data_IF_890661921091
#
_entry.id   IF_890661921091
#
_cell.length_a   1.000
_cell.length_b   1.000
_cell.length_c   1.000
_cell.angle_alpha   90.00
_cell.angle_beta   90.00
_cell.angle_gamma   90.00
#
_symmetry.space_group_name_H-M   'P 1'
#
loop_
_entity.id
_entity.type
_entity.pdbx_description
1 polymer ?
#
# COMPACT_ATOMS: atom_id res chain seq x y z
N UNK A 1 11.88 -13.99 28.80
CA UNK A 1 13.00 -13.18 28.84
C UNK A 1 12.42 -11.55 29.41
N UNK A 2 14.04 -11.34 28.84
CA UNK A 2 13.58 -9.97 29.24
C UNK A 2 12.76 -9.10 28.19
N UNK A 3 13.54 -9.58 27.20
CA UNK A 3 12.19 -8.77 25.54
C UNK A 3 11.35 -9.08 25.63
N UNK A 4 10.65 -10.00 26.77
CA UNK A 4 8.97 -10.50 26.51
C UNK A 4 8.37 -9.44 27.19
N UNK A 5 9.11 -9.32 28.16
CA UNK A 5 8.12 -8.35 29.31
C UNK A 5 8.60 -6.88 28.92
N UNK A 6 9.50 -6.21 27.66
CA UNK A 6 9.46 -5.07 27.47
C UNK A 6 8.70 -4.97 25.78
N UNK A 7 8.35 -6.21 25.43
CA UNK A 7 6.74 -6.01 24.18
C UNK A 7 5.89 -5.49 24.96
N UNK A 8 5.36 -6.70 26.01
CA UNK A 8 4.14 -6.41 27.15
C UNK A 8 4.08 -5.19 27.41
N UNK A 9 4.66 -4.02 28.17
CA UNK A 9 4.99 -2.77 28.68
C UNK A 9 4.20 -2.05 27.26
N UNK A 10 4.07 -2.29 25.81
CA UNK A 10 3.54 -1.56 24.87
C UNK A 10 2.29 -1.17 25.00
N UNK A 11 1.86 0.17 24.83
CA UNK A 11 0.34 0.47 24.94
C UNK A 11 -0.80 0.04 24.37
N UNK A 12 -2.01 -0.01 24.99
CA UNK A 12 -2.68 -0.47 23.99
C UNK A 12 -3.10 -0.45 22.67
N UNK A 13 -3.29 0.87 22.53
CA UNK A 13 -3.24 1.64 21.27
C UNK A 13 -1.86 1.13 20.30
N UNK A 14 -1.06 0.53 20.36
CA UNK A 14 -0.11 -0.24 20.19
C UNK A 14 -0.48 -1.90 20.19
N UNK A 15 -1.57 -2.43 19.97
CA UNK A 15 -1.77 -4.10 20.24
C UNK A 15 -1.08 -4.47 19.03
N UNK A 16 -0.96 -4.33 18.13
CA UNK A 16 -0.70 -5.66 16.74
C UNK A 16 0.71 -5.43 16.93
N UNK A 17 1.33 -4.27 17.37
CA UNK A 17 2.87 -4.12 17.23
C UNK A 17 3.34 -5.01 18.05
N UNK A 18 2.91 -4.49 19.57
CA UNK A 18 2.72 -5.72 20.87
C UNK A 18 2.81 -7.24 20.30
N UNK A 19 1.49 -7.81 19.72
CA UNK A 19 1.72 -9.33 19.16
C UNK A 19 2.46 -9.34 18.25
N UNK A 20 3.22 -8.62 17.56
CA UNK A 20 3.54 -9.05 16.17
C UNK A 20 5.02 -9.32 17.59
N UNK A 21 5.97 -8.32 17.73
CA UNK A 21 6.73 -8.76 18.63
C UNK A 21 7.26 -9.51 19.73
N UNK A 22 5.94 -9.98 20.33
CA UNK A 22 5.92 -11.06 21.14
C UNK A 22 6.21 -12.42 20.53
N UNK A 23 5.01 -12.40 19.28
CA UNK A 23 5.35 -13.85 18.21
C UNK A 23 6.79 -13.90 17.47
N UNK A 24 7.76 -12.69 17.24
CA UNK A 24 8.65 -12.52 17.00
C UNK A 24 9.86 -12.86 17.40
N UNK A 25 9.17 -12.46 19.07
CA UNK A 25 10.47 -13.22 19.97
C UNK A 25 10.18 -14.79 20.06
N UNK A 26 9.17 -15.13 20.20
CA UNK A 26 8.80 -16.82 20.36
C UNK A 26 9.62 -17.27 18.90
N UNK A 27 9.18 -16.71 17.84
CA UNK A 27 9.75 -17.61 16.80
C UNK A 27 11.88 -16.97 16.56
N UNK A 28 12.19 -15.98 17.61
CA UNK A 28 13.08 -15.93 17.88
C UNK A 28 13.87 -17.08 18.34
N UNK A 29 13.94 -17.54 19.44
CA UNK A 29 13.96 -18.72 20.60
C UNK A 29 13.44 -20.37 20.14
N UNK A 30 12.97 -20.37 18.68
CA UNK A 30 12.26 -21.71 18.29
C UNK A 30 11.19 -22.14 18.79
N UNK A 31 10.35 -21.05 18.99
CA UNK A 31 8.92 -21.21 20.21
C UNK A 31 7.83 -21.01 19.22
N UNK A 32 7.46 -22.00 18.39
CA UNK A 32 6.98 -21.68 17.58
C UNK A 32 5.22 -21.94 17.50
N UNK A 33 4.87 -23.09 18.64
CA UNK A 33 3.53 -23.17 19.12
C UNK A 33 3.14 -21.80 19.67
N UNK A 34 4.21 -21.38 20.36
CA UNK A 34 4.05 -20.29 21.45
C UNK A 34 3.34 -18.79 20.44
N UNK A 35 4.09 -18.71 19.79
CA UNK A 35 3.92 -17.53 18.57
C UNK A 35 2.45 -18.08 17.94
N UNK A 36 2.27 -19.45 17.16
CA UNK A 36 1.01 -19.66 16.34
C UNK A 36 0.18 -19.09 17.93
N UNK A 37 -0.26 -19.43 19.06
CA UNK A 37 -1.10 -19.04 20.31
C UNK A 37 -1.12 -17.76 20.23
N UNK A 38 -0.10 -17.01 20.49
CA UNK A 38 -0.04 -15.87 20.41
C UNK A 38 -1.39 -15.01 19.84
N UNK A 39 -0.56 -15.35 18.56
CA UNK A 39 -1.76 -15.23 17.17
C UNK A 39 -2.77 -15.01 16.72
N UNK A 40 -3.02 -16.08 17.17
CA UNK A 40 -4.20 -16.75 17.09
C UNK A 40 -5.39 -16.35 18.21
N UNK A 41 -4.53 -15.94 19.00
CA UNK A 41 -5.80 -15.68 20.40
C UNK A 41 -5.70 -13.98 19.66
N UNK A 42 -5.01 -13.32 19.14
CA UNK A 42 -5.32 -12.15 19.06
C UNK A 42 -6.34 -11.73 18.22
N UNK A 43 -7.18 -10.79 18.55
CA UNK A 43 -8.00 -9.94 17.54
C UNK A 43 -7.65 -8.80 17.12
N UNK A 44 -7.14 -8.42 16.01
CA UNK A 44 -6.75 -7.29 15.38
C UNK A 44 -7.75 -6.28 15.53
N UNK A 45 -7.93 -5.38 15.90
CA UNK A 45 -9.38 -4.52 15.76
C UNK A 45 -9.19 -3.62 14.13
N UNK A 46 -10.04 -3.12 13.96
CA UNK A 46 -10.16 -3.17 12.54
C UNK A 46 -9.58 -1.71 12.30
N UNK A 47 -8.42 -2.10 11.36
CA UNK A 47 -7.20 -1.26 10.96
C UNK A 47 -7.39 -0.50 9.93
N UNK A 48 -8.93 0.09 9.89
CA UNK A 48 -9.15 1.27 9.05
C UNK A 48 -8.30 2.92 9.01
N UNK A 49 -7.56 2.82 8.38
CA UNK A 49 -7.01 4.33 8.31
C UNK A 49 -8.46 5.32 8.23
N UNK A 50 -8.21 6.24 8.50
CA UNK A 50 -8.91 7.24 8.25
C UNK A 50 -9.19 7.85 7.13
N UNK A 51 -10.40 7.54 6.50
CA UNK A 51 -10.08 7.46 5.32
C UNK A 51 -11.42 9.01 5.63
N UNK A 52 -11.07 9.84 4.11
CA UNK A 52 -11.25 10.94 3.22
C UNK A 52 -13.07 11.38 3.75
N UNK A 53 -13.62 10.49 3.57
CA UNK A 53 -15.29 10.70 3.69
C UNK A 53 -15.62 10.41 5.06
N UNK A 54 -14.54 10.19 6.20
CA UNK A 54 -14.58 10.04 7.49
C UNK A 54 -14.15 11.35 8.21
N UNK A 55 -13.97 12.28 7.28
CA UNK A 55 -12.98 13.89 7.49
C UNK A 55 -14.20 14.81 7.33
N UNK A 56 -15.26 14.68 6.29
CA UNK A 56 -16.30 15.76 5.48
C UNK A 56 -17.00 15.09 6.93
N UNK A 57 -17.23 14.76 7.97
CA UNK A 57 -18.01 14.60 8.81
C UNK A 57 -17.77 15.35 10.61
N UNK A 58 -16.71 15.55 10.38
CA UNK A 58 -15.82 16.21 11.57
C UNK A 58 -16.02 17.93 11.36
N UNK A 59 -16.21 18.37 12.75
CA UNK A 59 -16.15 19.92 12.57
C UNK A 59 -14.14 20.48 13.00
N UNK A 60 -13.43 19.40 13.38
CA UNK A 60 -11.95 19.79 14.30
C UNK A 60 -11.59 18.53 13.43
N UNK A 61 -10.72 18.92 12.12
CA UNK A 61 -10.27 17.75 11.65
C UNK A 61 -8.65 17.20 12.32
N UNK A 62 -8.50 18.22 12.91
CA UNK A 62 -7.00 18.01 13.53
C UNK A 62 -6.98 17.76 14.40
N UNK A 63 -7.84 17.79 15.61
CA UNK A 63 -7.82 17.29 17.21
C UNK A 63 -8.59 16.07 16.77
N UNK A 64 -9.74 15.63 15.65
CA UNK A 64 -9.67 14.15 15.53
C UNK A 64 -8.84 13.37 14.82
N UNK A 65 -7.82 13.75 13.68
CA UNK A 65 -6.87 13.03 13.28
C UNK A 65 -5.68 12.46 14.59
N UNK A 66 -5.37 13.95 15.18
CA UNK A 66 -4.43 13.66 16.36
C UNK A 66 -4.81 12.51 17.48
N UNK A 67 -6.18 12.81 17.74
CA UNK A 67 -6.64 11.44 18.68
C UNK A 67 -7.06 9.99 18.33
N UNK A 68 -7.00 10.33 16.52
CA UNK A 68 -6.60 8.62 16.29
C UNK A 68 -5.27 8.43 16.14
N UNK A 69 -4.53 9.32 15.47
CA UNK A 69 -3.48 8.79 15.87
C UNK A 69 -2.54 7.94 16.86
N UNK A 70 -3.31 8.81 18.08
CA UNK A 70 -2.80 8.38 19.87
C UNK A 70 -3.52 7.28 19.75
N UNK A 71 -5.02 7.43 19.83
CA UNK A 71 -5.66 5.87 20.26
C UNK A 71 -5.66 4.60 19.10
N UNK A 72 -5.32 4.51 17.97
CA UNK A 72 -5.42 3.71 16.81
C UNK A 72 -4.05 2.85 16.70
N UNK A 73 -4.38 1.80 16.75
CA UNK A 73 -3.40 0.59 16.63
C UNK A 73 -2.25 1.00 15.28
N UNK A 74 -3.49 1.09 14.07
CA UNK A 74 -3.15 1.46 12.64
C UNK A 74 -1.89 2.56 12.26
N UNK A 75 -2.12 3.21 13.23
CA UNK A 75 -1.28 4.68 13.26
C UNK A 75 0.18 4.24 13.69
N UNK A 76 0.46 3.60 14.48
CA UNK A 76 1.79 3.11 15.11
C UNK A 76 2.86 2.36 14.04
N UNK A 77 3.19 2.85 13.22
CA UNK A 77 4.46 2.83 12.03
C UNK A 77 5.96 3.05 12.78
N UNK A 78 6.71 2.16 13.22
CA UNK A 78 7.85 2.35 13.70
C UNK A 78 9.06 2.42 12.50
N UNK A 79 9.58 3.88 12.68
CA UNK A 79 10.76 3.90 11.63
C UNK A 79 11.56 3.93 13.11
N UNK A 80 13.13 3.09 12.53
CA UNK A 80 14.03 2.47 12.74
C UNK A 80 15.47 3.46 12.08
N UNK A 81 16.46 3.84 12.71
CA UNK A 81 17.58 4.63 12.08
C UNK A 81 18.94 3.26 12.70
N UNK A 82 19.26 2.72 11.93
CA UNK A 82 19.77 1.37 11.95
C UNK A 82 21.23 1.81 10.92
N UNK A 83 22.61 1.33 11.02
CA UNK A 83 23.71 1.27 10.02
C UNK A 83 23.68 0.42 9.07
N UNK A 84 22.58 -0.58 9.31
CA UNK A 84 22.39 -1.26 7.78
C UNK A 84 20.84 -1.60 7.97
N UNK A 85 20.21 -2.66 7.33
CA UNK A 85 18.92 -3.16 7.03
C UNK A 85 18.97 -4.33 8.21
N UNK A 86 18.38 -4.03 9.31
CA UNK A 86 17.92 -5.23 10.25
C UNK A 86 17.37 -6.55 9.76
N UNK A 87 18.28 -7.94 9.70
CA UNK A 87 17.93 -9.33 9.59
C UNK A 87 17.28 -9.59 10.42
N UNK A 88 16.06 -10.11 10.29
CA UNK A 88 15.27 -11.18 11.17
C UNK A 88 15.91 -12.48 10.66
N UNK A 89 16.84 -13.06 11.21
CA UNK A 89 17.42 -14.70 10.23
C UNK A 89 16.72 -15.48 10.72
N UNK A 90 16.25 -15.77 12.08
CA UNK A 90 15.22 -16.76 11.84
C UNK A 90 13.84 -16.61 11.63
N UNK A 91 13.49 -15.81 10.60
CA UNK A 91 12.92 -16.03 9.72
C UNK A 91 12.96 -16.68 8.54
N UNK A 92 12.17 -16.86 7.88
CA UNK A 92 12.37 -17.62 6.40
C UNK A 92 12.70 -16.35 5.38
N UNK A 93 13.22 -16.55 4.46
CA UNK A 93 14.10 -15.60 3.77
C UNK A 93 13.22 -14.64 3.00
N UNK A 94 12.82 -15.18 2.58
CA UNK A 94 11.20 -14.41 1.83
C UNK A 94 10.49 -13.26 2.96
N UNK A 95 10.13 -13.91 3.87
CA UNK A 95 9.43 -12.85 4.88
C UNK A 95 10.42 -11.53 5.22
N UNK A 96 12.00 -12.25 5.60
CA UNK A 96 12.70 -11.20 6.00
C UNK A 96 13.14 -10.20 4.77
N UNK A 97 12.93 -10.82 3.29
CA UNK A 97 13.18 -9.50 2.54
C UNK A 97 11.90 -8.61 2.30
N UNK A 98 10.61 -8.66 3.08
CA UNK A 98 9.60 -7.59 3.34
C UNK A 98 9.65 -6.94 4.66
N UNK A 99 10.47 -7.63 4.99
CA UNK A 99 10.62 -6.64 6.86
C UNK A 99 12.07 -6.74 7.14
N UNK A 100 12.12 -5.38 7.66
CA UNK A 100 11.92 -4.48 7.22
C UNK A 100 12.19 -3.06 5.97
N UNK A 101 11.56 -2.65 5.71
CA UNK A 101 11.49 -1.94 4.54
C UNK A 101 12.27 -0.38 4.65
N UNK A 102 13.41 -0.13 3.55
CA UNK A 102 14.05 1.46 3.34
C UNK A 102 13.12 2.38 3.16
N UNK A 103 12.99 2.92 3.72
CA UNK A 103 11.92 4.05 3.25
C UNK A 103 12.18 5.57 3.20
N UNK A 104 13.67 6.09 3.42
CA UNK A 104 14.78 6.94 2.77
C UNK A 104 16.02 6.60 2.61
N UNK A 105 16.70 7.87 2.05
CA UNK A 105 18.10 7.11 1.67
C UNK A 105 19.11 7.12 2.70
N UNK A 106 18.90 7.46 3.88
CA UNK A 106 19.47 7.04 5.07
C UNK A 106 19.50 6.49 6.14
N UNK A 107 19.45 5.01 5.67
CA UNK A 107 19.26 3.95 6.47
C UNK A 107 17.99 3.61 7.29
N UNK A 108 16.90 4.73 6.87
CA UNK A 108 15.87 4.75 8.00
C UNK A 108 14.96 3.83 7.39
N UNK A 109 14.38 2.53 8.19
CA UNK A 109 13.92 1.40 8.49
C UNK A 109 12.60 1.27 8.61
N UNK A 110 11.64 0.77 8.07
CA UNK A 110 10.12 0.96 8.76
C UNK A 110 9.38 -0.44 8.50
N UNK A 111 8.20 -1.03 9.51
CA UNK A 111 7.86 -2.12 9.57
C UNK A 111 6.28 -1.11 9.66
N UNK A 112 5.80 -1.76 9.04
CA UNK A 112 3.99 -1.76 8.71
C UNK A 112 4.03 -3.51 9.71
N UNK A 113 3.56 -3.42 10.97
CA UNK A 113 2.88 -3.94 11.45
C UNK A 113 2.11 -4.89 11.20
N UNK A 114 1.16 -4.20 10.94
CA UNK A 114 -0.06 -5.16 9.95
C UNK A 114 0.22 -5.92 8.66
N UNK A 115 0.67 -5.65 8.31
CA UNK A 115 1.22 -6.24 6.84
C UNK A 115 2.29 -7.23 7.35
N UNK A 116 3.32 -7.34 8.56
CA UNK A 116 3.51 -7.77 9.47
C UNK A 116 2.74 -9.38 10.09
N UNK A 117 1.61 -8.63 10.87
CA UNK A 117 0.66 -9.65 11.61
C UNK A 117 0.16 -10.59 10.19
N UNK A 118 -0.63 -10.08 9.24
CA UNK A 118 -1.15 -10.97 8.33
C UNK A 118 0.05 -11.92 7.57
N UNK A 119 0.93 -10.96 7.53
CA UNK A 119 2.50 -12.29 7.00
C UNK A 119 2.48 -13.20 7.78
N UNK A 120 2.94 -13.06 9.06
CA UNK A 120 3.30 -14.40 10.42
C UNK A 120 2.12 -15.26 10.43
N UNK A 121 0.86 -14.54 10.18
CA UNK A 121 -0.27 -15.56 10.51
C UNK A 121 -0.53 -16.29 9.13
N UNK A 122 -0.19 -15.66 7.70
CA UNK A 122 -0.35 -16.53 6.48
C UNK A 122 1.11 -17.49 6.69
N UNK A 123 1.87 -17.32 6.90
CA UNK A 123 3.20 -18.28 7.11
C UNK A 123 3.56 -19.48 8.30
N UNK A 124 2.70 -18.83 9.40
CA UNK A 124 2.34 -19.80 10.53
C UNK A 124 1.04 -20.77 10.49
N UNK A 125 0.36 -20.41 9.30
CA UNK A 125 -0.85 -21.15 8.87
C UNK A 125 -1.85 -21.30 10.32
N UNK A 126 -1.76 -20.04 10.76
CA UNK A 126 -2.43 -19.17 12.09
C UNK A 126 -4.06 -18.59 11.16
N UNK A 127 -4.00 -18.31 10.31
CA UNK A 127 -5.22 -17.60 8.90
C UNK A 127 -5.82 -18.69 8.20
N UNK A 128 -7.06 -18.86 8.11
CA UNK A 128 -7.58 -20.20 7.18
C UNK A 128 -7.94 -19.41 5.80
N UNK A 129 -8.04 -20.13 4.65
CA UNK A 129 -8.15 -19.30 3.62
C UNK A 129 -9.41 -17.95 3.19
N UNK A 130 -10.46 -18.30 3.98
CA UNK A 130 -12.01 -16.74 4.10
C UNK A 130 -10.93 -15.57 4.36
N UNK A 131 -10.43 -15.90 5.68
CA UNK A 131 -9.83 -14.44 6.08
C UNK A 131 -8.81 -14.04 4.94
N UNK A 132 -7.77 -14.53 4.87
CA UNK A 132 -6.64 -14.41 4.00
C UNK A 132 -7.49 -13.92 2.63
N UNK A 133 -8.48 -14.62 1.65
CA UNK A 133 -9.09 -14.01 0.68
C UNK A 133 -9.77 -12.66 1.65
N UNK A 134 -10.10 -12.42 2.67
CA UNK A 134 -10.28 -11.18 2.89
C UNK A 134 -9.38 -9.80 2.85
N UNK A 135 -8.29 -10.51 3.49
CA UNK A 135 -7.53 -9.52 3.52
C UNK A 135 -6.94 -9.03 2.60
N UNK A 136 -6.72 -10.09 1.41
CA UNK A 136 -5.93 -9.54 -0.04
C UNK A 136 -7.29 -8.66 -0.64
N UNK A 137 -8.13 -9.23 -0.51
CA UNK A 137 -10.06 -8.14 -1.00
C UNK A 137 -10.10 -7.20 -0.19
N UNK A 138 -9.25 -6.81 0.59
CA UNK A 138 -9.20 -5.16 1.16
C UNK A 138 -7.73 -4.84 0.74
N UNK A 139 -6.87 -5.04 0.51
CA UNK A 139 -5.63 -4.75 0.48
C UNK A 139 -5.96 -4.34 -1.68
N UNK A 140 -6.76 -5.00 -2.12
CA UNK A 140 -7.05 -4.58 -3.49
C UNK A 140 -8.63 -3.54 -3.59
N UNK A 141 -8.91 -3.22 -2.57
CA UNK A 141 -9.98 -2.21 -2.24
C UNK A 141 -9.18 -0.81 -2.09
N UNK A 142 -8.06 -0.78 -1.35
CA UNK A 142 -7.55 0.66 -0.99
C UNK A 142 -6.93 0.90 -2.50
N UNK A 143 -7.15 2.30 -2.93
CA UNK A 143 -6.05 2.86 -3.65
C UNK A 143 -5.09 2.62 -3.29
N UNK A 144 -4.26 3.61 -2.22
CA UNK A 144 -3.10 3.85 -1.97
C UNK A 144 -2.64 2.50 -0.64
N UNK A 145 -2.59 1.37 -1.11
CA UNK A 145 -2.03 0.41 -0.70
C UNK A 145 -0.47 0.34 -0.11
N UNK A 146 0.11 -0.25 0.84
CA UNK A 146 1.68 0.26 0.99
C UNK A 146 2.27 -0.76 0.90
N UNK A 147 3.46 -0.68 0.55
CA UNK A 147 4.31 -1.64 0.03
C UNK A 147 4.26 -2.93 0.49
N UNK A 148 4.22 -3.15 2.02
CA UNK A 148 4.51 -4.14 2.17
C UNK A 148 3.44 -5.25 2.61
N UNK A 149 2.19 -4.23 2.25
CA UNK A 149 1.05 -5.14 2.18
C UNK A 149 1.11 -5.98 1.21
N UNK A 150 1.36 -5.11 -0.34
CA UNK A 150 1.34 -5.60 -1.67
C UNK A 150 2.66 -6.58 -1.58
N UNK A 151 3.50 -6.77 -1.06
CA UNK A 151 4.43 -7.55 -1.10
C UNK A 151 3.93 -8.99 -0.38
N UNK A 152 2.98 -8.87 0.65
CA UNK A 152 2.92 -10.02 1.61
C UNK A 152 1.88 -10.70 0.37
N UNK A 153 0.42 -10.27 -0.06
CA UNK A 153 0.60 -10.37 -1.30
C UNK A 153 0.77 -11.14 -2.10
N UNK A 154 1.87 -10.60 -2.95
CA UNK A 154 2.17 -11.09 -3.93
C UNK A 154 2.99 -12.54 -3.60
N UNK A 155 3.40 -12.56 -2.14
CA UNK A 155 3.85 -13.96 -1.78
C UNK A 155 2.95 -15.08 -1.43
N UNK A 156 1.75 -14.62 -1.02
CA UNK A 156 1.21 -16.11 -0.12
C UNK A 156 -0.32 -15.43 -0.98
N UNK A 157 -1.02 -15.03 -1.91
CA UNK A 157 -1.97 -14.98 -2.90
C UNK A 157 -1.55 -16.28 -3.63
N UNK A 158 -2.82 -17.18 -3.87
CA UNK A 158 -2.95 -18.16 -5.16
C UNK A 158 -3.93 -17.71 -6.43
N UNK A 159 -4.51 -16.98 -5.96
CA UNK A 159 -5.47 -16.19 -6.66
C UNK A 159 -4.91 -15.42 -8.10
N UNK A 160 -4.86 -16.15 -8.88
CA UNK A 160 -4.17 -15.20 -10.37
C UNK A 160 -5.02 -14.10 -10.68
N UNK A 161 -6.16 -14.18 -10.84
CA UNK A 161 -7.24 -12.93 -11.01
C UNK A 161 -6.80 -11.86 -9.80
N UNK A 162 -6.79 -12.15 -8.34
CA UNK A 162 -6.67 -11.06 -7.79
C UNK A 162 -5.31 -10.81 -7.74
N UNK A 163 -4.24 -11.28 -8.21
CA UNK A 163 -2.48 -11.11 -8.26
C UNK A 163 -2.23 -10.41 -9.41
N UNK A 164 -3.06 -10.86 -10.78
CA UNK A 164 -3.62 -9.71 -11.33
C UNK A 164 -3.79 -8.39 -11.53
N UNK A 165 -4.92 -8.08 -10.72
CA UNK A 165 -5.83 -6.93 -10.44
C UNK A 165 -4.52 -6.08 -9.48
N UNK A 166 -4.02 -6.94 -8.76
CA UNK A 166 -3.02 -6.42 -7.42
C UNK A 166 -1.91 -5.52 -8.64
N UNK A 167 -1.96 -6.07 -9.14
CA UNK A 167 -0.30 -5.82 -10.18
C UNK A 167 -0.69 -4.37 -11.05
N UNK A 168 -1.95 -4.74 -11.67
CA UNK A 168 -2.56 -3.42 -12.35
C UNK A 168 -2.95 -2.43 -11.97
N UNK A 169 -3.56 -2.52 -10.74
CA UNK A 169 -4.09 -1.50 -9.92
C UNK A 169 -2.27 -0.65 -8.95
N UNK A 170 -1.78 -1.50 -8.41
CA UNK A 170 -0.92 -0.60 -7.74
C UNK A 170 0.07 -0.91 -8.44
N UNK A 171 0.82 -0.87 -10.01
CA UNK A 171 1.81 -1.24 -10.82
C UNK A 171 2.42 0.06 -10.72
N UNK A 172 1.95 1.61 -9.97
CA UNK A 172 3.26 2.39 -10.15
C UNK A 172 4.20 2.34 -8.65
N UNK A 173 3.44 1.60 -8.02
CA UNK A 173 4.26 1.55 -6.33
C UNK A 173 4.68 0.33 -6.36
N UNK A 174 4.80 -0.55 -7.31
CA UNK A 174 5.12 -1.76 -7.42
C UNK A 174 6.73 -1.15 -8.96
N UNK A 175 6.34 -0.86 -9.43
CA UNK A 175 7.37 -0.05 -10.50
C UNK A 175 8.51 0.90 -10.01
N UNK A 176 8.44 1.31 -8.76
CA UNK A 176 8.93 2.41 -8.16
C UNK A 176 10.39 1.88 -7.02
N UNK A 177 9.86 0.77 -7.08
CA UNK A 177 10.72 -0.56 -5.99
C UNK A 177 11.33 -1.31 -6.77
N UNK A 178 12.67 -1.92 -7.42
CA UNK A 178 13.29 -2.48 -7.97
C UNK A 178 12.96 -3.96 -7.46
N UNK A 179 12.88 -4.26 -6.16
CA UNK A 179 12.85 -5.46 -5.17
C UNK A 179 10.91 -6.28 -5.97
N UNK A 180 10.13 -4.88 -5.43
CA UNK A 180 9.10 -5.53 -5.38
C UNK A 180 8.71 -5.75 -7.17
N UNK A 181 9.00 -4.51 -7.98
CA UNK A 181 8.87 -5.10 -9.53
C UNK A 181 9.45 -6.80 -9.67
N UNK A 182 11.06 -6.89 -9.39
CA UNK A 182 11.49 -8.08 -9.60
C UNK A 182 10.39 -9.11 -8.99
N UNK A 183 10.21 -9.27 -7.65
CA UNK A 183 8.90 -10.17 -7.60
C UNK A 183 7.84 -10.69 -8.18
N UNK A 184 7.42 -9.39 -8.41
CA UNK A 184 5.85 -9.34 -9.34
C UNK A 184 6.15 -10.16 -10.96
N UNK A 185 7.56 -9.45 -11.54
CA UNK A 185 8.24 -10.26 -12.45
C UNK A 185 8.04 -11.94 -12.61
N UNK A 186 8.74 -12.00 -11.22
CA UNK A 186 9.26 -13.50 -11.21
C UNK A 186 8.36 -14.49 -11.11
N UNK A 187 7.08 -13.74 -10.10
CA UNK A 187 5.66 -14.62 -9.95
C UNK A 187 5.29 -14.83 -11.27
N UNK A 188 5.19 -14.00 -12.04
CA UNK A 188 4.40 -13.66 -13.47
C UNK A 188 5.56 -14.46 -14.20
N UNK A 189 6.42 -14.93 -14.39
CA UNK A 189 7.20 -15.17 -15.26
C UNK A 189 7.46 -17.13 -14.96
N UNK A 190 7.18 -17.44 -13.73
CA UNK A 190 7.22 -18.97 -12.66
C UNK A 190 5.16 -19.06 -13.10
N UNK A 191 4.62 -18.36 -13.77
CA UNK A 191 3.66 -18.73 -13.79
C UNK A 191 2.74 -18.49 -14.89
N UNK A 192 2.92 -19.26 -16.19
CA UNK A 192 2.46 -18.33 -17.32
C UNK A 192 0.79 -18.46 -17.54
N UNK A 193 -0.04 -19.06 -16.54
CA UNK A 193 -1.53 -18.39 -16.69
C UNK A 193 -1.89 -17.11 -16.13
N UNK A 194 -0.79 -16.35 -15.57
CA UNK A 194 -0.73 -15.35 -14.45
C UNK A 194 -0.29 -14.44 -15.47
N UNK A 195 0.56 -14.73 -16.57
CA UNK A 195 1.19 -13.67 -17.19
C UNK A 195 0.20 -14.22 -18.46
N UNK A 196 -0.47 -14.62 -19.14
CA UNK A 196 -1.54 -14.69 -20.29
C UNK A 196 -2.56 -14.14 -19.94
N UNK A 197 -2.80 -13.99 -18.09
CA UNK A 197 -4.23 -13.12 -17.95
C UNK A 197 -3.62 -11.58 -17.43
N UNK A 198 -2.88 -11.25 -17.44
CA UNK A 198 -2.03 -9.77 -17.39
C UNK A 198 -2.12 -9.69 -18.13
N UNK A 199 -1.13 -9.84 -19.34
CA UNK A 199 -1.20 -9.87 -20.99
C UNK A 199 -2.55 -9.27 -21.52
N UNK A 200 -3.84 -10.35 -21.44
CA UNK A 200 -4.75 -9.42 -21.98
C UNK A 200 -5.81 -8.75 -21.30
N UNK A 201 -5.54 -8.34 -20.27
CA UNK A 201 -5.84 -7.09 -19.33
C UNK A 201 -4.97 -5.77 -19.58
N UNK A 202 -3.75 -6.11 -20.06
CA UNK A 202 -2.77 -4.95 -20.50
C UNK A 202 -3.22 -4.60 -22.19
N UNK A 203 -3.83 -5.69 -22.64
CA UNK A 203 -4.11 -5.20 -23.90
C UNK A 203 -5.36 -4.51 -24.41
N UNK A 204 -6.54 -4.91 -23.63
CA UNK A 204 -7.67 -4.71 -23.32
C UNK A 204 -8.16 -2.85 -22.61
N UNK A 205 -6.91 -2.47 -21.43
CA UNK A 205 -6.77 -1.25 -21.50
C UNK A 205 -5.90 -0.32 -22.37
N UNK A 206 -5.13 -1.20 -23.26
CA UNK A 206 -4.45 -0.06 -24.00
C UNK A 206 -5.74 0.06 -25.74
N UNK A 207 -6.68 -1.02 -25.48
CA UNK A 207 -7.45 -0.80 -26.75
C UNK A 207 -8.84 -0.32 -26.16
N UNK A 208 -9.02 0.16 -25.18
CA UNK A 208 -10.04 0.83 -24.81
C UNK A 208 -9.49 2.63 -24.28
N UNK A 209 -8.16 2.30 -23.93
CA UNK A 209 -7.65 4.07 -24.25
C UNK A 209 -7.46 4.31 -25.66
N UNK A 210 -7.32 4.14 -26.47
CA UNK A 210 -7.11 3.85 -27.88
C UNK A 210 -8.61 4.34 -28.49
N UNK A 211 -9.85 3.48 -28.40
CA UNK A 211 -10.90 4.29 -28.67
C UNK A 211 -11.44 5.39 -28.11
N UNK A 212 -11.46 5.30 -26.71
CA UNK A 212 -11.64 6.54 -26.05
C UNK A 212 -10.82 7.67 -26.75
N UNK A 213 -9.41 7.83 -27.35
CA UNK A 213 -8.71 8.96 -27.70
C UNK A 213 -9.05 8.98 -29.24
N UNK A 214 -9.51 8.07 -30.44
CA UNK A 214 -10.30 8.42 -31.28
C UNK A 214 -11.57 8.89 -31.76
N UNK A 215 -12.31 8.79 -30.58
CA UNK A 215 -13.50 9.29 -30.18
C UNK A 215 -13.41 10.60 -29.80
N UNK A 216 -12.27 11.17 -29.08
CA UNK A 216 -12.00 13.02 -28.65
C UNK A 216 -11.35 12.91 -30.09
N UNK A 217 -10.61 13.09 -31.05
CA UNK A 217 -10.52 13.24 -32.21
C UNK A 217 -11.51 13.16 -33.11
N UNK A 218 -12.04 12.46 -33.23
CA UNK A 218 -13.85 12.49 -34.07
C UNK A 218 -14.42 13.81 -33.50
N UNK A 219 -15.11 13.99 -32.11
CA UNK A 219 -15.60 14.95 -31.57
C UNK A 219 -14.55 16.70 -32.38
N UNK A 220 -13.34 16.55 -32.11
CA UNK A 220 -12.35 17.61 -32.46
C UNK A 220 -12.33 17.49 -33.76
N UNK A 221 -12.57 16.91 -34.69
CA UNK A 221 -12.84 17.31 -36.07
C UNK A 221 -14.19 17.46 -36.35
N UNK A 222 -14.98 17.38 -36.06
CA UNK A 222 -16.14 17.46 -35.99
C UNK A 222 -16.44 19.31 -35.36
N UNK A 223 -16.06 19.18 -33.98
CA UNK A 223 -16.03 20.65 -33.88
C UNK A 223 -15.31 21.86 -34.82
N UNK A 224 -14.52 21.29 -35.74
CA UNK A 224 -13.19 22.05 -36.45
C UNK A 224 -14.14 22.64 -37.29
N UNK A 225 -14.61 21.36 -38.07
CA UNK A 225 -15.97 21.24 -39.31
C UNK A 225 -16.90 22.72 -38.96
N UNK A 226 -17.49 22.54 -37.85
CA UNK A 226 -18.47 23.71 -37.28
C UNK A 226 -18.03 24.82 -36.98
N UNK A 227 -16.73 24.96 -36.35
CA UNK A 227 -16.02 26.05 -36.44
C UNK A 227 -15.41 26.94 -37.27
N UNK A 228 -15.18 26.48 -38.49
CA UNK A 228 -14.95 26.60 -39.98
C UNK A 228 -15.93 27.10 -41.09
N UNK A 229 -17.36 26.48 -40.51
CA UNK A 229 -18.70 26.77 -41.19
C UNK A 229 -19.01 28.23 -40.44
N UNK A 230 -18.75 28.45 -39.19
CA UNK A 230 -19.15 29.46 -38.44
C UNK A 230 -17.97 30.88 -38.50
N UNK A 231 -16.71 30.42 -38.62
CA UNK A 231 -15.88 31.42 -39.09
C UNK A 231 -15.75 31.74 -40.47
N UNK A 232 -16.21 31.05 -41.71
CA UNK A 232 -16.54 31.86 -43.22
C UNK A 232 -17.54 33.00 -43.00
N UNK A 233 -18.33 32.98 -41.52
CA UNK A 233 -19.35 34.50 -41.53
C UNK A 233 -18.76 35.46 -40.37
N UNK A 234 -17.32 35.65 -39.97
CA UNK A 234 -17.38 35.91 -39.43
C UNK A 234 -15.62 36.60 -39.45
N UNK A 235 -15.52 37.78 -40.30
CA UNK A 235 -14.31 38.96 -40.35
C UNK A 235 -14.42 39.76 -39.17
N UNK A 236 -13.58 39.83 -38.81
CA UNK A 236 -13.82 40.98 -37.43
C UNK A 236 -12.67 40.67 -36.30
N UNK A 237 -11.87 41.47 -36.33
CA UNK A 237 -10.80 41.26 -35.08
C UNK A 237 -11.14 42.38 -34.03
N UNK A 238 -10.23 42.37 -33.02
CA UNK A 238 -9.35 41.24 -31.87
C UNK A 238 -10.04 42.00 -30.16
N UNK A 239 -10.41 41.49 -29.20
CA UNK A 239 -9.85 41.24 -27.79
C UNK A 239 -9.72 40.43 -26.78
N UNK A 240 -8.51 41.15 -25.78
CA UNK A 240 -7.72 40.41 -25.14
C UNK A 240 -8.44 39.96 -23.72
N UNK A 241 -7.87 39.09 -22.91
CA UNK A 241 -7.85 39.21 -21.58
C UNK A 241 -8.49 37.64 -20.98
N UNK A 242 -7.02 37.12 -20.38
CA UNK A 242 -7.27 36.46 -18.90
C UNK A 242 -7.83 35.85 -18.65
N UNK A 243 -7.44 34.66 -17.16
CA UNK A 243 -5.80 34.67 -16.95
C UNK A 243 -5.59 32.95 -16.48
N UNK A 244 -4.93 32.83 -16.08
CA UNK A 244 -4.35 30.91 -15.93
C UNK A 244 -5.05 30.42 -14.60
N UNK A 245 -5.11 29.48 -14.99
CA UNK A 245 -5.64 28.49 -13.56
C UNK A 245 -4.33 28.14 -12.80
N UNK A 246 -4.15 28.54 -11.51
CA UNK A 246 -3.23 28.05 -10.41
C UNK A 246 -3.39 26.59 -9.72
N UNK A 247 -2.41 26.11 -10.02
CA UNK A 247 -2.34 24.49 -9.48
C UNK A 247 -2.12 25.34 -8.03
N UNK A 248 -2.63 25.03 -7.09
CA UNK A 248 -2.21 24.86 -5.68
C UNK A 248 -1.51 23.10 -5.60
N UNK A 249 -0.50 23.59 -5.31
CA UNK A 249 0.25 22.38 -4.90
C UNK A 249 0.76 22.71 -2.90
N UNK A 250 0.08 21.51 -2.45
CA UNK A 250 -0.38 21.42 -1.03
C UNK A 250 1.47 21.02 -0.89
N UNK A 251 2.47 21.09 -0.33
CA UNK A 251 3.38 20.85 0.44
C UNK A 251 3.39 20.68 1.51
N UNK A 252 3.20 19.12 2.05
CA UNK A 252 2.90 19.19 3.70
C UNK A 252 4.21 18.62 4.11
N UNK A 253 5.24 19.72 4.97
CA UNK A 253 6.36 19.13 5.34
C UNK A 253 6.68 18.12 6.41
N UNK A 254 7.61 17.31 6.01
CA UNK A 254 7.68 16.23 6.74
C UNK A 254 8.53 16.63 8.09
N UNK A 255 7.21 16.06 9.12
CA UNK A 255 7.92 16.26 10.91
C UNK A 255 8.79 15.47 10.91
N UNK A 256 9.78 15.90 11.37
CA UNK A 256 11.23 15.23 11.52
C UNK A 256 11.36 15.42 13.24
N UNK A 257 10.86 14.36 13.96
CA UNK A 257 11.03 13.90 15.02
C UNK A 257 12.76 13.77 15.72
N UNK A 258 13.01 14.18 16.30
CA UNK A 258 14.46 14.05 16.55
C UNK A 258 14.59 12.90 17.13
N UNK A 259 16.05 12.21 17.34
CA UNK A 259 16.21 10.83 17.78
C UNK A 259 16.39 11.43 19.12
N UNK A 260 15.83 10.64 20.10
CA UNK A 260 16.02 10.45 22.02
C UNK A 260 17.20 9.89 21.90
N UNK A 261 18.76 10.70 22.67
CA UNK A 261 19.77 9.81 23.14
C UNK A 261 19.54 9.08 23.93
#
# INVERSE_FOLDING_TARGET
>A
SALMKEASRLPDCASTVRCCLKALICLKYGRTDEARSILSSFKATDSRFVRHEDLDSVSDVDAFVLNKLDTCDWAKKFCFVFSGRPQLEFLPKEINRHFPICILYVNVFSINFQALYRCLCLHLHVANESQAKSWFKEILEQDEAQLQEILVMLQFCKDREMLVSLIHKHRKAIYEQKHTFDMALNSMLADQQLMGLSTTRSLEETVHRLQQRNEEVERFALSTIEGRSTLKKRSGAPGAGAPGAKALVLVLKPLVLKPLV
#
